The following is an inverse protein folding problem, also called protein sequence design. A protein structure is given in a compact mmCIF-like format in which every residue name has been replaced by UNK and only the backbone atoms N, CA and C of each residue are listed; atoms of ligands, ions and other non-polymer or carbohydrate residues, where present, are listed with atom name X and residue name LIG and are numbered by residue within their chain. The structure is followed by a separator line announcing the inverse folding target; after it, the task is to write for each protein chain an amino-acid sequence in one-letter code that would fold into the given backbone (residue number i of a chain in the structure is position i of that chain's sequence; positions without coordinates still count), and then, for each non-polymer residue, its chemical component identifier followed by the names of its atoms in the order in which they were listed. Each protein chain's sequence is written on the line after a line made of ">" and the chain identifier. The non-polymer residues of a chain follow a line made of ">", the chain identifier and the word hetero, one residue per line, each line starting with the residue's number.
data_IF_277085032498
#
_entry.id   IF_277085032498
#
_cell.length_a   1.000
_cell.length_b   1.000
_cell.length_c   1.000
_cell.angle_alpha   90.00
_cell.angle_beta   90.00
_cell.angle_gamma   90.00
#
_symmetry.space_group_name_H-M   'P 1'
#
loop_
_entity.id
_entity.type
_entity.pdbx_description
1 polymer ?
#
# COMPACT_ATOMS: atom_id res chain seq x y z
N UNK A 1 -13.29 -5.69 15.65
CA UNK A 1 -11.90 -6.03 16.27
C UNK A 1 -11.61 -6.30 14.95
N UNK A 2 -10.35 -5.83 14.52
CA UNK A 2 -9.29 -5.94 13.38
C UNK A 2 -8.06 -7.20 13.52
N UNK A 3 -8.32 -8.32 12.89
CA UNK A 3 -7.46 -9.13 13.04
C UNK A 3 -6.92 -9.64 11.24
N UNK A 4 -5.61 -9.86 10.97
CA UNK A 4 -5.18 -10.60 10.11
C UNK A 4 -4.54 -11.49 10.09
N UNK A 5 -4.92 -12.64 9.16
CA UNK A 5 -4.28 -14.34 9.22
C UNK A 5 -3.29 -14.46 8.19
N UNK A 6 -3.05 -15.38 8.42
CA UNK A 6 -1.98 -15.95 7.17
C UNK A 6 -3.10 -16.15 6.11
N UNK A 7 -3.82 -17.11 6.36
CA UNK A 7 -4.99 -17.21 5.24
C UNK A 7 -5.65 -15.53 4.37
N UNK A 8 -5.86 -14.65 5.10
CA UNK A 8 -6.32 -13.54 4.64
C UNK A 8 -5.01 -12.55 3.77
N UNK A 9 -3.92 -12.97 4.22
CA UNK A 9 -2.57 -12.22 3.77
C UNK A 9 -2.30 -13.11 1.84
N UNK A 10 -3.02 -14.61 2.23
CA UNK A 10 -2.39 -14.90 0.96
C UNK A 10 -3.48 -14.75 0.16
N UNK A 11 -4.33 -15.02 0.18
CA UNK A 11 -6.00 -13.86 -0.25
C UNK A 11 -5.46 -12.75 -1.32
N UNK A 12 -5.19 -11.53 0.05
CA UNK A 12 -4.70 -10.46 -0.56
C UNK A 12 -3.37 -10.53 -0.89
N UNK A 13 -2.30 -11.45 -1.45
CA UNK A 13 -0.96 -11.26 -2.05
C UNK A 13 -1.54 -11.93 -3.22
N UNK A 14 -2.69 -12.84 -3.56
CA UNK A 14 -2.98 -12.80 -4.65
C UNK A 14 -3.94 -11.72 -5.78
N UNK A 15 -4.34 -11.51 -4.57
CA UNK A 15 -5.15 -9.80 -5.02
C UNK A 15 -4.16 -8.83 -6.04
N UNK A 16 -3.00 -8.51 -5.11
CA UNK A 16 -2.54 -7.53 -5.07
C UNK A 16 -1.10 -8.06 -6.22
N UNK A 17 -1.20 -9.29 -6.57
CA UNK A 17 -0.41 -9.94 -7.54
C UNK A 17 -1.22 -9.57 -9.06
N UNK A 18 -2.44 -9.87 -8.75
CA UNK A 18 -3.50 -9.38 -10.42
C UNK A 18 -2.92 -8.27 -10.46
N UNK A 19 -3.84 -7.27 -9.61
CA UNK A 19 -3.48 -6.04 -9.78
C UNK A 19 -1.94 -5.71 -10.31
N UNK A 20 -1.10 -5.60 -9.77
CA UNK A 20 0.00 -5.51 -10.71
C UNK A 20 0.43 -6.00 -12.17
N UNK A 21 0.27 -7.27 -12.36
CA UNK A 21 -0.02 -7.95 -13.66
C UNK A 21 -1.38 -7.27 -14.42
N UNK A 22 -2.55 -6.48 -14.06
CA UNK A 22 -2.83 -5.88 -14.80
C UNK A 22 -2.39 -4.47 -15.88
N UNK A 23 -1.58 -4.18 -14.89
CA UNK A 23 -0.74 -2.97 -15.34
C UNK A 23 0.46 -3.40 -15.97
N UNK A 24 1.01 -4.41 -16.22
CA UNK A 24 1.58 -5.08 -17.59
C UNK A 24 3.09 -4.28 -16.87
N UNK A 25 3.61 -4.14 -15.60
CA UNK A 25 4.67 -3.29 -14.90
C UNK A 25 5.44 -4.15 -14.02
N UNK A 26 6.43 -4.01 -13.91
CA UNK A 26 7.59 -5.21 -12.56
C UNK A 26 7.67 -4.05 -11.72
N UNK A 27 6.59 -4.91 -10.29
CA UNK A 27 6.89 -4.40 -9.29
C UNK A 27 7.57 -5.72 -7.94
N UNK A 28 8.56 -4.87 -7.49
CA UNK A 28 9.02 -5.71 -6.04
C UNK A 28 8.72 -4.86 -4.91
N UNK A 29 7.82 -6.08 -4.21
CA UNK A 29 7.27 -5.35 -2.84
C UNK A 29 7.40 -6.43 -1.64
N UNK A 30 7.08 -6.00 -0.53
CA UNK A 30 7.10 -6.62 0.83
C UNK A 30 6.14 -6.49 1.35
N UNK A 31 5.50 -7.92 2.00
CA UNK A 31 4.34 -7.86 2.64
C UNK A 31 4.66 -8.32 4.01
N UNK A 32 3.78 -7.99 5.47
CA UNK A 32 3.92 -8.14 6.21
C UNK A 32 3.14 -7.73 7.47
N UNK A 33 2.50 -8.83 8.54
CA UNK A 33 1.59 -8.89 9.38
C UNK A 33 2.20 -8.67 10.53
N UNK A 34 1.50 -7.49 11.37
CA UNK A 34 2.46 -6.86 12.54
C UNK A 34 0.68 -6.77 13.26
N UNK A 35 1.32 -7.81 14.25
CA UNK A 35 0.47 -7.79 15.71
C UNK A 35 -0.84 -8.40 15.44
N UNK A 36 -0.66 -8.98 14.38
CA UNK A 36 -2.23 -9.64 13.61
C UNK A 36 -3.68 -8.93 13.42
N UNK A 37 -2.99 -7.63 13.37
CA UNK A 37 -3.96 -6.65 13.44
C UNK A 37 -3.86 -6.09 11.95
N UNK A 38 -2.45 -5.47 11.69
CA UNK A 38 -1.54 -4.85 10.70
C UNK A 38 -1.26 -5.50 9.59
N UNK A 39 -1.52 -5.19 8.19
CA UNK A 39 -1.01 -5.29 7.09
C UNK A 39 0.00 -4.12 6.45
N UNK A 40 1.32 -4.39 6.26
CA UNK A 40 2.39 -3.83 6.15
C UNK A 40 2.44 -4.36 4.61
N UNK A 41 3.03 -2.77 3.77
CA UNK A 41 3.31 -3.43 2.24
C UNK A 41 4.15 -2.04 1.80
N UNK A 42 5.03 -2.62 1.69
CA UNK A 42 5.97 -1.51 0.58
C UNK A 42 6.15 -1.90 0.13
N UNK A 43 6.19 -0.90 -1.22
CA UNK A 43 6.91 -1.30 -2.57
C UNK A 43 8.24 -0.75 -2.79
N UNK A 44 9.05 -2.04 -2.73
CA UNK A 44 10.82 -1.67 -3.07
C UNK A 44 11.48 -1.16 -4.44
N UNK A 45 10.62 -1.83 -5.30
CA UNK A 45 11.05 -1.66 -6.97
C UNK A 45 9.92 -1.50 -7.72
N UNK A 46 10.29 -0.85 -8.78
CA UNK A 46 8.99 -0.60 -9.69
C UNK A 46 9.34 0.39 -10.96
N UNK A 47 9.13 -0.15 -12.05
CA UNK A 47 9.33 0.48 -13.79
C UNK A 47 8.65 1.81 -13.54
N UNK A 48 7.88 1.97 -13.18
CA UNK A 48 7.42 3.83 -12.73
C UNK A 48 8.22 4.05 -11.80
N UNK A 49 8.57 4.94 -11.65
CA UNK A 49 9.07 6.33 -10.73
C UNK A 49 7.70 6.68 -9.78
N UNK A 50 7.98 5.83 -8.71
CA UNK A 50 6.71 6.49 -7.56
C UNK A 50 6.97 7.55 -6.45
N UNK A 51 8.59 7.78 -6.35
CA UNK A 51 9.39 9.08 -5.69
C UNK A 51 9.45 9.82 -6.32
N UNK A 52 9.16 10.60 -7.57
CA UNK A 52 9.47 11.39 -8.41
C UNK A 52 8.69 12.50 -7.88
N UNK A 53 7.24 12.39 -7.86
CA UNK A 53 6.72 13.86 -7.07
C UNK A 53 7.36 14.32 -5.65
N UNK A 54 7.03 12.69 -5.24
CA UNK A 54 7.56 13.41 -3.80
C UNK A 54 9.04 14.30 -3.13
N UNK A 55 9.56 13.69 -4.49
CA UNK A 55 10.89 14.17 -4.01
C UNK A 55 11.04 15.24 -4.57
N UNK A 56 10.51 15.44 -5.51
CA UNK A 56 9.81 16.97 -6.42
C UNK A 56 9.98 17.93 -5.15
N UNK A 57 8.51 17.62 -4.29
CA UNK A 57 7.51 18.66 -3.86
C UNK A 57 8.21 18.83 -1.83
N UNK A 58 8.73 17.63 -1.72
CA UNK A 58 9.30 17.86 -0.14
C UNK A 58 10.72 17.50 0.15
N UNK A 59 11.31 16.51 -0.71
CA UNK A 59 12.65 15.74 -0.46
C UNK A 59 13.36 15.37 -1.24
N UNK A 60 14.26 16.26 -1.98
CA UNK A 60 14.65 15.54 -3.47
C UNK A 60 15.64 14.25 -2.90
N UNK A 61 15.94 13.90 -1.69
CA UNK A 61 17.03 13.07 -1.68
C UNK A 61 15.97 11.79 -0.70
N UNK A 62 15.01 11.92 -0.58
CA UNK A 62 13.71 11.20 -0.02
C UNK A 62 14.58 9.34 -0.75
N UNK A 63 14.64 8.76 0.24
CA UNK A 63 14.49 7.38 -0.49
C UNK A 63 13.29 6.28 0.47
N UNK A 64 12.58 6.80 0.88
CA UNK A 64 11.37 6.16 1.19
C UNK A 64 10.22 7.15 1.48
N UNK A 65 8.78 6.58 1.69
CA UNK A 65 7.94 7.65 2.36
C UNK A 65 6.64 6.71 2.59
N UNK A 66 5.78 7.07 3.44
CA UNK A 66 4.57 6.26 4.00
C UNK A 66 3.56 7.24 2.62
N UNK A 67 2.81 6.25 2.52
CA UNK A 67 1.66 6.43 1.49
C UNK A 67 0.54 6.69 2.30
N UNK A 68 -0.33 7.70 1.89
CA UNK A 68 -1.65 8.00 2.82
C UNK A 68 -2.98 7.06 1.63
N UNK A 69 -3.43 5.71 1.94
CA UNK A 69 -4.18 5.30 0.89
C UNK A 69 -5.22 6.06 1.05
N UNK A 70 -5.95 7.15 1.81
CA UNK A 70 -7.06 7.38 1.85
C UNK A 70 -6.87 8.50 0.30
N UNK A 71 -6.19 8.87 0.03
CA UNK A 71 -5.81 10.01 -0.22
C UNK A 71 -4.69 9.76 -1.20
N UNK A 72 -4.51 9.35 -2.40
CA UNK A 72 -3.46 8.49 -3.13
C UNK A 72 -2.68 9.59 -4.03
N UNK A 73 -4.02 10.37 -4.43
CA UNK A 73 -3.37 11.52 -5.22
C UNK A 73 -2.30 12.78 -4.81
N UNK A 74 -2.54 12.67 -3.34
CA UNK A 74 -1.38 13.53 -2.96
C UNK A 74 0.18 13.30 -3.68
N UNK A 75 0.48 12.19 -3.72
CA UNK A 75 2.17 12.09 -4.35
C UNK A 75 1.87 10.91 -5.64
N UNK A 76 0.73 10.45 -6.18
CA UNK A 76 1.17 10.36 -7.44
C UNK A 76 -0.14 10.73 -8.44
N UNK A 77 0.69 10.59 -9.82
CA UNK A 77 -0.32 10.65 -11.13
C UNK A 77 0.17 10.22 -12.04
N UNK A 78 -0.90 10.12 -13.52
CA UNK A 78 -1.01 9.57 -14.57
C UNK A 78 -0.91 8.11 -13.81
N UNK A 79 0.02 6.61 -14.42
CA UNK A 79 -0.25 5.54 -14.37
C UNK A 79 0.40 5.61 -13.53
N UNK A 80 1.38 5.81 -12.37
CA UNK A 80 1.19 5.56 -11.42
C UNK A 80 0.28 5.90 -10.51
N UNK A 81 -0.59 6.60 -10.66
CA UNK A 81 -2.20 6.42 -9.40
C UNK A 81 -3.19 5.34 -10.23
N UNK A 82 -2.81 5.35 -11.03
CA UNK A 82 -3.33 3.85 -11.44
C UNK A 82 -2.93 2.69 -10.61
N UNK A 83 -1.78 2.81 -10.72
CA UNK A 83 -1.09 1.00 -10.11
C UNK A 83 -1.49 1.50 -8.71
N UNK A 84 -1.46 2.41 -7.90
CA UNK A 84 -1.05 2.61 -6.71
C UNK A 84 -2.58 2.25 -6.36
N UNK A 85 -3.65 2.83 -7.12
CA UNK A 85 -5.06 2.80 -6.54
C UNK A 85 -6.16 1.75 -7.08
N UNK A 86 -5.49 0.75 -8.18
CA UNK A 86 -5.59 -0.64 -8.20
C UNK A 86 -5.02 -1.64 -6.71
N UNK A 87 -3.75 -1.35 -6.04
CA UNK A 87 -3.20 -2.21 -5.27
C UNK A 87 -3.47 -1.61 -4.47
N UNK A 88 -3.89 -0.60 -3.42
CA UNK A 88 -5.12 -0.05 -2.74
C UNK A 88 -6.30 -0.84 -2.43
N UNK A 89 -7.10 -0.63 -3.62
CA UNK A 89 -8.16 -2.16 -3.29
C UNK A 89 -8.19 -3.41 -3.49
N UNK A 90 -6.87 -4.26 -3.48
CA UNK A 90 -6.10 -5.65 -3.58
C UNK A 90 -5.74 -5.65 -1.95
N UNK A 91 -5.57 -4.61 -1.16
CA UNK A 91 -5.25 -4.54 0.10
C UNK A 91 -6.59 -4.60 0.94
N UNK A 92 -7.51 -3.95 -0.01
CA UNK A 92 -8.68 -3.98 0.96
C UNK A 92 -9.79 -4.99 0.58
N UNK A 93 -9.02 -5.72 -0.04
CA UNK A 93 -10.74 -6.62 -0.67
C UNK A 93 -10.95 -7.49 0.50
N UNK A 94 -10.34 -8.04 1.66
CA UNK A 94 -10.56 -8.71 2.14
C UNK A 94 -11.04 -7.88 3.37
N UNK A 95 -11.28 -6.62 3.35
CA UNK A 95 -11.31 -5.63 4.89
C UNK A 95 -12.57 -5.11 4.71
N UNK A 96 -13.25 -4.67 5.66
CA UNK A 96 -14.37 -4.22 5.83
C UNK A 96 -14.39 -2.42 7.40
N UNK A 97 -15.04 -1.78 7.59
CA UNK A 97 -15.28 -0.85 8.30
C UNK A 97 -16.61 -0.64 8.86
N UNK A 98 -16.89 -1.40 10.02
CA UNK A 98 -17.74 -1.02 10.78
C UNK A 98 -18.41 0.08 11.78
N UNK A 99 -17.01 0.81 11.90
CA UNK A 99 -16.81 1.26 12.45
C UNK A 99 -18.04 2.70 12.66
N UNK A 100 -18.79 3.19 13.73
CA UNK A 100 -20.05 4.18 13.97
C UNK A 100 -19.36 5.17 15.25
N UNK A 101 -19.16 6.18 14.33
CA UNK A 101 -18.42 7.63 15.27
C UNK A 101 -19.28 7.90 16.33
N UNK A 102 -20.78 8.05 15.99
CA UNK A 102 -21.52 8.33 17.35
C UNK A 102 -21.30 7.77 18.08
N UNK A 103 -21.28 6.49 18.59
CA UNK A 103 -21.23 5.29 19.41
C UNK A 103 -19.49 5.32 19.69
N UNK A 104 -18.74 6.02 19.54
CA UNK A 104 -17.39 5.67 19.29
C UNK A 104 -16.95 4.08 19.48
N UNK A 105 -17.37 3.38 18.52
CA UNK A 105 -17.21 2.06 18.26
C UNK A 105 -16.11 2.09 17.06
N UNK A 106 -15.69 1.09 16.57
CA UNK A 106 -14.42 1.13 15.69
C UNK A 106 -14.45 -0.63 15.76
N UNK A 107 -14.44 -1.27 14.50
CA UNK A 107 -15.07 -2.12 14.19
C UNK A 107 -14.09 -2.16 12.38
N UNK A 108 -12.50 -2.63 12.35
CA UNK A 108 -12.28 -2.86 11.01
C UNK A 108 -11.85 -4.40 10.68
N UNK A 109 -11.87 -4.56 10.04
CA UNK A 109 -11.36 -6.37 9.33
C UNK A 109 -9.94 -6.12 9.80
N UNK A 110 -8.90 -5.44 9.30
CA UNK A 110 -7.12 -4.86 9.83
C UNK A 110 -6.98 -3.38 9.42
N UNK A 111 -5.70 -3.08 9.66
CA UNK A 111 -5.10 -2.17 9.49
C UNK A 111 -4.49 -2.07 8.20
N UNK A 112 -3.93 -1.02 8.00
CA UNK A 112 -3.18 -0.79 6.26
C UNK A 112 -2.12 -0.40 6.43
N UNK A 113 -0.92 -0.07 6.53
CA UNK A 113 0.35 0.32 6.31
C UNK A 113 0.67 0.31 4.57
N UNK A 114 0.85 0.95 3.96
CA UNK A 114 1.74 1.30 2.64
C UNK A 114 2.79 2.12 2.55
N UNK A 115 3.83 1.79 2.42
CA UNK A 115 5.18 2.84 1.98
C UNK A 115 5.48 2.61 0.64
N UNK A 116 6.15 3.79 -0.03
CA UNK A 116 7.26 3.45 -0.98
C UNK A 116 8.41 3.62 -0.40
N UNK A 117 9.33 2.52 -0.48
CA UNK A 117 10.77 2.28 0.08
C UNK A 117 10.17 1.89 1.53
N UNK A 118 11.37 1.23 2.27
CA UNK A 118 11.61 1.19 3.31
C UNK A 118 13.13 1.99 3.71
N UNK A 119 12.97 2.24 5.25
CA UNK A 119 14.31 2.95 5.92
C UNK A 119 15.47 2.08 5.58
N UNK A 120 15.63 0.78 5.41
CA UNK A 120 16.53 -0.07 5.41
C UNK A 120 16.55 -0.94 3.89
N UNK A 121 15.69 -0.45 3.27
CA UNK A 121 15.60 -0.85 1.79
C UNK A 121 14.90 0.48 1.00
N UNK A 122 15.38 1.58 0.67
CA UNK A 122 14.90 2.30 -0.32
C UNK A 122 14.57 1.76 -1.71
N UNK A 123 13.80 2.79 -2.11
CA UNK A 123 12.70 2.52 -3.46
C UNK A 123 13.87 2.72 -4.91
N UNK A 124 13.72 1.82 -5.71
CA UNK A 124 14.31 2.02 -6.70
C UNK A 124 13.55 1.49 -7.79
N UNK A 125 13.84 2.13 -9.00
CA UNK A 125 13.10 2.91 -10.14
C UNK A 125 13.73 1.36 -11.01
N UNK A 126 13.47 0.82 -11.72
CA UNK A 126 13.47 -0.50 -12.63
C UNK A 126 14.01 0.48 -13.66
#
# INVERSE_FOLDING_TARGET
>A
MAYMDQAKKKNIKAAIDAAIAKHDKKVKYSLTVRNHMELSMAILQCEIDLMEEYRKLQNPNAEYFAVNHFFPKTWFTGKGLELIEDIIKAINCQNYDNSDIQRDYFDCGYYISLSVGKWDKPFTKI
#
